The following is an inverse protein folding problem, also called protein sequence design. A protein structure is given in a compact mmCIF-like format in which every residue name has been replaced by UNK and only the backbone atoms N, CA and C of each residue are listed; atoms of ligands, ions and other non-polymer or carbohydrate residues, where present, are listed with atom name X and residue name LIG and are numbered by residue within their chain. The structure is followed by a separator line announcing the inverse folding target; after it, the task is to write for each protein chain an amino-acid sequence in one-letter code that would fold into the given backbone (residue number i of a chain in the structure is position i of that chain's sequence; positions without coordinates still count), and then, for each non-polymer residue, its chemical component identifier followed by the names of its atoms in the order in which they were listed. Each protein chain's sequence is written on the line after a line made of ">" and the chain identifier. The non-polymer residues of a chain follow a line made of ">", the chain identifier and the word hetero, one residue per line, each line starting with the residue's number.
data_IF_049566085275
#
_entry.id   IF_049566085275
#
_cell.length_a   1.000
_cell.length_b   1.000
_cell.length_c   1.000
_cell.angle_alpha   90.00
_cell.angle_beta   90.00
_cell.angle_gamma   90.00
#
_symmetry.space_group_name_H-M   'P 1'
#
loop_
_entity.id
_entity.type
_entity.pdbx_description
1 polymer ?
#
# COMPACT_ATOMS: atom_id res chain seq x y z
N UNK A 1 -7.47 -16.90 9.00
CA UNK A 1 -5.87 -16.77 9.25
C UNK A 1 -5.65 -16.08 10.36
N UNK A 2 -4.53 -15.74 10.99
CA UNK A 2 -3.69 -14.89 12.11
C UNK A 2 -3.50 -13.72 11.40
N UNK A 3 -3.20 -12.67 11.44
CA UNK A 3 -3.00 -11.49 10.77
C UNK A 3 -1.53 -11.34 11.05
N UNK A 4 -0.34 -11.03 10.32
CA UNK A 4 0.78 -10.76 11.15
C UNK A 4 1.41 -9.34 11.14
N UNK A 5 2.44 -8.66 12.12
CA UNK A 5 2.88 -7.55 11.19
C UNK A 5 2.27 -6.30 11.95
N UNK A 6 2.32 -4.98 12.54
CA UNK A 6 1.95 -4.03 12.83
C UNK A 6 1.06 -3.30 12.09
N UNK A 7 -0.37 -3.26 12.05
CA UNK A 7 -1.53 -2.78 11.07
C UNK A 7 -0.67 -1.87 9.75
N UNK A 8 0.00 -0.70 10.14
CA UNK A 8 0.87 0.50 9.41
C UNK A 8 1.93 0.13 8.53
N UNK A 9 2.13 -1.53 8.52
CA UNK A 9 2.79 -2.05 7.45
C UNK A 9 2.22 -3.26 6.60
N UNK A 10 0.92 -3.77 6.77
CA UNK A 10 0.50 -4.59 6.41
C UNK A 10 -0.02 -4.79 5.15
N UNK A 11 0.76 -5.67 3.92
CA UNK A 11 0.15 -5.21 2.41
C UNK A 11 -1.52 -5.89 2.18
N UNK A 12 -1.97 -5.26 1.09
CA UNK A 12 -3.67 -4.90 1.24
C UNK A 12 -3.75 -6.74 1.04
N UNK A 13 -3.38 -7.60 0.81
CA UNK A 13 -4.06 -8.62 0.39
C UNK A 13 -4.01 -9.34 1.71
N UNK A 14 -2.86 -9.15 2.58
CA UNK A 14 -2.94 -9.37 4.20
C UNK A 14 -4.20 -8.75 4.65
N UNK A 15 -4.34 -7.36 4.37
CA UNK A 15 -5.40 -6.25 4.94
C UNK A 15 -6.89 -6.97 4.90
N UNK A 16 -6.86 -7.82 3.31
CA UNK A 16 -7.83 -8.48 3.16
C UNK A 16 -8.30 -9.38 3.62
N UNK A 17 -7.39 -10.39 3.88
CA UNK A 17 -7.71 -11.61 4.59
C UNK A 17 -7.39 -12.55 3.31
N UNK A 18 -6.41 -12.23 2.14
CA UNK A 18 -6.02 -12.59 1.09
C UNK A 18 -5.21 -14.03 1.81
N UNK A 19 -5.02 -14.94 0.45
CA UNK A 19 -3.53 -15.57 0.85
C UNK A 19 -2.29 -14.91 0.47
N UNK A 20 -1.30 -14.87 0.91
CA UNK A 20 -0.25 -13.70 1.01
C UNK A 20 1.01 -14.88 1.45
N UNK A 21 2.20 -14.38 0.90
CA UNK A 21 3.69 -14.95 0.67
C UNK A 21 4.80 -13.63 1.20
N UNK A 22 5.85 -14.16 0.66
CA UNK A 22 7.26 -13.14 1.06
C UNK A 22 7.04 -11.76 0.34
N UNK A 23 6.13 -11.74 -0.29
CA UNK A 23 5.90 -10.38 -1.02
C UNK A 23 5.68 -9.38 -0.48
N UNK A 24 4.50 -9.85 0.01
CA UNK A 24 3.75 -8.82 1.74
C UNK A 24 5.01 -8.21 2.57
N UNK A 25 6.49 -8.71 2.68
CA UNK A 25 7.67 -8.13 3.23
C UNK A 25 8.32 -7.02 2.48
N UNK A 26 8.08 -7.50 0.73
CA UNK A 26 8.42 -6.00 -0.06
C UNK A 26 7.38 -5.18 -0.17
N UNK A 27 6.12 -5.15 0.18
CA UNK A 27 5.75 -4.33 0.56
C UNK A 27 6.20 -3.24 2.16
N UNK A 28 6.17 -4.44 3.12
CA UNK A 28 6.56 -3.58 4.38
C UNK A 28 8.39 -3.08 4.03
N UNK A 29 8.76 -3.37 3.30
CA UNK A 29 10.12 -2.79 3.06
C UNK A 29 9.97 -1.26 2.69
N UNK A 30 8.85 -1.55 1.12
CA UNK A 30 8.14 -0.69 0.66
C UNK A 30 8.01 0.89 1.67
N UNK A 31 6.89 0.61 2.43
CA UNK A 31 6.46 1.56 3.38
C UNK A 31 7.81 1.90 4.66
N UNK A 32 8.60 1.58 5.33
CA UNK A 32 9.56 1.41 5.80
C UNK A 32 10.53 2.42 4.78
N UNK A 33 11.03 2.11 3.84
CA UNK A 33 11.74 2.99 2.81
C UNK A 33 11.03 4.53 2.21
N UNK A 34 9.74 4.04 2.33
CA UNK A 34 8.93 5.64 2.34
C UNK A 34 8.78 6.22 3.23
N UNK A 35 9.10 5.42 4.31
CA UNK A 35 9.12 6.57 6.17
C UNK A 35 9.89 7.25 6.50
N UNK A 36 11.43 6.60 5.91
CA UNK A 36 12.74 6.99 5.57
C UNK A 36 12.96 8.41 5.07
N UNK A 37 12.31 8.42 3.89
CA UNK A 37 12.70 9.65 3.11
C UNK A 37 11.56 10.46 3.74
N UNK A 38 10.51 10.47 3.60
CA UNK A 38 9.30 11.45 4.46
C UNK A 38 9.52 11.97 5.71
N UNK A 39 10.15 11.17 6.51
CA UNK A 39 10.34 11.62 7.79
C UNK A 39 9.22 10.97 8.72
N UNK A 40 7.59 10.34 8.08
CA UNK A 40 6.51 10.09 8.71
C UNK A 40 6.33 8.98 8.06
N UNK A 41 5.31 8.23 8.83
CA UNK A 41 4.49 6.94 8.18
C UNK A 41 3.88 7.93 7.10
N UNK A 42 4.11 6.52 6.01
CA UNK A 42 2.94 7.02 4.67
C UNK A 42 1.77 6.24 5.28
N UNK A 43 1.32 5.66 5.71
CA UNK A 43 0.29 5.33 5.95
C UNK A 43 -0.09 5.53 7.78
N UNK A 44 -0.69 6.21 8.40
CA UNK A 44 -1.25 6.16 9.46
C UNK A 44 -2.78 6.31 9.95
N UNK A 45 -2.98 4.87 10.21
CA UNK A 45 -4.13 4.18 10.17
C UNK A 45 -4.84 3.38 11.61
N UNK A 46 -5.99 3.33 11.98
CA UNK A 46 -6.69 2.72 13.23
C UNK A 46 -7.47 1.04 12.78
N UNK A 47 -8.29 1.50 11.62
CA UNK A 47 -8.82 0.63 10.74
C UNK A 47 -8.41 0.07 9.40
N UNK A 48 -9.01 -0.83 9.15
CA UNK A 48 -8.71 -1.65 7.94
C UNK A 48 -8.90 -0.80 6.68
N UNK A 49 -10.49 -0.64 6.65
CA UNK A 49 -11.23 0.42 5.39
C UNK A 49 -10.44 1.65 5.11
N UNK A 50 -10.27 2.45 6.38
CA UNK A 50 -9.47 3.13 6.27
C UNK A 50 -8.04 3.50 5.69
N UNK A 51 -7.32 2.18 5.86
CA UNK A 51 -6.13 1.54 5.82
C UNK A 51 -6.15 1.42 3.73
N UNK A 52 -7.02 0.25 3.80
CA UNK A 52 -7.27 0.55 1.99
C UNK A 52 -7.31 1.98 1.23
N UNK A 53 -8.00 2.76 1.93
CA UNK A 53 -8.69 4.33 1.14
C UNK A 53 -7.21 5.13 1.16
N UNK A 54 -6.72 5.07 2.41
CA UNK A 54 -5.04 5.55 2.52
C UNK A 54 -4.40 5.18 1.23
N UNK A 55 -4.54 3.56 0.91
CA UNK A 55 -3.73 3.11 -0.34
C UNK A 55 -4.01 3.72 -1.07
N UNK A 56 -5.32 3.44 -1.47
CA UNK A 56 -6.12 4.08 -3.11
C UNK A 56 -5.40 5.34 -3.22
N UNK A 57 -5.90 6.39 -2.46
CA UNK A 57 -5.43 7.72 -2.03
C UNK A 57 -4.04 7.87 -2.58
N UNK A 58 -2.90 7.48 -1.76
CA UNK A 58 -1.13 7.82 -1.65
C UNK A 58 -1.24 7.29 -2.87
N UNK A 59 -0.87 5.73 -3.33
CA UNK A 59 -0.75 5.24 -4.59
C UNK A 59 -1.37 5.56 -5.84
N UNK A 60 -2.60 6.09 -5.53
CA UNK A 60 -3.41 6.77 -6.93
C UNK A 60 -3.49 5.40 -7.73
N UNK A 61 -3.97 4.45 -6.79
CA UNK A 61 -4.17 3.37 -7.60
C UNK A 61 -5.42 3.09 -7.09
N UNK A 62 -6.03 1.94 -7.68
CA UNK A 62 -7.39 1.42 -6.76
C UNK A 62 -6.73 -0.13 -6.88
N UNK A 63 -7.60 -0.74 -5.66
CA UNK A 63 -7.62 -2.45 -5.27
C UNK A 63 -7.98 -2.78 -6.66
N UNK A 64 -7.37 -3.73 -6.98
CA UNK A 64 -7.84 -4.82 -8.65
C UNK A 64 -8.99 -5.52 -8.27
N UNK A 65 -9.81 -5.34 -9.02
CA UNK A 65 -11.17 -6.15 -8.87
C UNK A 65 -11.01 -7.28 -8.38
N UNK A 66 -10.17 -8.33 -9.03
CA UNK A 66 -10.21 -9.70 -8.44
C UNK A 66 -9.96 -9.75 -7.33
N UNK A 67 -8.90 -8.95 -6.59
CA UNK A 67 -8.17 -8.77 -5.18
C UNK A 67 -9.84 -8.29 -4.44
N UNK A 68 -10.81 -7.53 -4.42
CA UNK A 68 -12.26 -6.96 -4.03
C UNK A 68 -12.98 -8.84 -4.31
N UNK A 69 -13.04 -9.26 -5.01
CA UNK A 69 -14.04 -10.50 -5.69
C UNK A 69 -13.45 -11.81 -5.12
N UNK A 70 -12.37 -11.64 -5.19
CA UNK A 70 -11.72 -13.02 -3.74
C UNK A 70 -11.93 -12.96 -2.33
N UNK A 71 -12.11 -11.63 -1.91
CA UNK A 71 -12.09 -11.09 -0.43
C UNK A 71 -13.63 -11.77 -0.21
N UNK A 72 -14.23 -11.23 -0.80
CA UNK A 72 -15.78 -11.21 -0.88
C UNK A 72 -16.28 -12.55 -1.20
N UNK A 73 -15.39 -13.30 -1.68
CA UNK A 73 -16.09 -14.80 -2.19
C UNK A 73 -15.24 -16.02 -1.37
N UNK A 74 -14.05 -15.29 -0.38
CA UNK A 74 -13.86 -16.45 0.72
C UNK A 74 -14.10 -16.15 2.22
N UNK A 75 -15.04 -15.08 2.26
CA UNK A 75 -15.64 -15.16 3.64
C UNK A 75 -14.96 -15.01 4.63
N UNK A 76 -14.09 -14.36 4.48
CA UNK A 76 -12.80 -13.75 5.12
C UNK A 76 -12.73 -12.29 5.26
N UNK A 77 -13.42 -11.81 4.67
CA UNK A 77 -13.16 -10.25 5.12
C UNK A 77 -13.08 -9.64 6.37
N UNK A 78 -12.10 -8.98 6.33
CA UNK A 78 -12.09 -8.38 7.70
C UNK A 78 -13.44 -6.94 8.20
N UNK A 79 -13.59 -7.24 9.57
CA UNK A 79 -14.51 -6.43 9.97
C UNK A 79 -14.50 -5.20 9.36
N UNK A 80 -15.75 -4.47 8.73
CA UNK A 80 -15.50 -3.24 8.26
C UNK A 80 -15.12 -2.59 6.92
N UNK A 81 -14.48 -3.82 6.41
CA UNK A 81 -14.24 -3.55 4.96
C UNK A 81 -15.60 -4.54 4.32
N UNK A 82 -15.61 -2.98 2.74
CA UNK A 82 -16.93 -3.25 2.18
C UNK A 82 -16.45 -3.06 0.75
N UNK A 83 -16.83 -3.85 -0.29
CA UNK A 83 -16.75 -3.35 -1.45
C UNK A 83 -18.19 -2.82 -2.86
N UNK A 84 -18.19 -1.95 -3.66
CA UNK A 84 -19.64 -2.17 -4.35
C UNK A 84 -19.67 -2.96 -5.11
N UNK A 85 -21.01 -3.00 -5.81
CA UNK A 85 -21.29 -4.15 -6.99
C UNK A 85 -19.86 -3.61 -8.01
N UNK A 86 -19.59 -3.03 -8.20
CA UNK A 86 -18.58 -2.97 -9.56
C UNK A 86 -16.86 -3.24 -9.39
N UNK A 87 -16.88 -3.51 -7.93
CA UNK A 87 -15.79 -4.01 -7.48
C UNK A 87 -14.52 -3.04 -7.17
N UNK A 88 -15.36 -1.68 -6.52
CA UNK A 88 -14.48 -0.48 -5.91
C UNK A 88 -14.91 -0.55 -4.25
N UNK A 89 -14.00 -0.49 -3.65
CA UNK A 89 -14.27 0.20 -2.09
C UNK A 89 -15.18 0.93 -2.11
N UNK A 90 -15.88 0.61 -1.01
CA UNK A 90 -16.75 1.65 -0.46
C UNK A 90 -17.14 2.47 0.43
N UNK A 91 -15.51 3.15 -0.57
CA UNK A 91 -15.25 4.34 0.11
C UNK A 91 -15.89 5.17 -0.36
N UNK A 92 -16.44 6.73 0.81
CA UNK A 92 -16.22 6.59 2.04
C UNK A 92 -17.44 5.90 3.07
N UNK A 93 -18.89 5.45 2.04
CA UNK A 93 -19.77 4.73 2.99
C UNK A 93 -19.58 4.35 4.15
N UNK A 94 -18.52 3.10 4.07
CA UNK A 94 -18.46 2.35 4.65
C UNK A 94 -17.35 2.97 5.62
N UNK A 95 -16.84 4.09 5.72
CA UNK A 95 -15.86 4.81 6.30
C UNK A 95 -15.78 4.57 8.43
N UNK A 96 -15.48 3.87 9.32
CA UNK A 96 -16.04 3.93 10.46
C UNK A 96 -16.19 5.56 11.28
N UNK A 97 -15.66 6.33 10.64
CA UNK A 97 -15.96 7.43 11.48
C UNK A 97 -15.63 9.19 10.17
N UNK A 98 -16.52 9.34 10.26
CA UNK A 98 -15.92 10.87 9.83
C UNK A 98 -14.84 11.58 10.06
N UNK A 99 -14.06 11.35 10.52
CA UNK A 99 -12.58 12.02 10.86
C UNK A 99 -11.57 10.61 9.92
N UNK A 100 -11.90 10.01 9.75
CA UNK A 100 -11.45 9.12 8.72
C UNK A 100 -11.48 9.41 7.29
N UNK A 101 -12.57 9.53 6.71
CA UNK A 101 -12.55 10.28 5.42
C UNK A 101 -12.00 11.41 5.51
N UNK A 102 -12.09 12.54 6.47
CA UNK A 102 -10.93 13.64 6.63
C UNK A 102 -9.42 13.39 6.39
N UNK A 103 -9.00 12.41 6.81
CA UNK A 103 -7.71 11.96 7.24
C UNK A 103 -7.33 11.28 5.87
N UNK A 104 -8.29 10.22 5.02
CA UNK A 104 -7.82 10.07 3.81
C UNK A 104 -7.83 11.34 2.67
N UNK A 105 -8.67 12.39 2.59
CA UNK A 105 -9.06 13.24 1.92
C UNK A 105 -7.09 14.22 1.66
N UNK A 106 -6.67 14.57 3.28
CA UNK A 106 -5.59 14.67 3.68
C UNK A 106 -4.41 14.15 3.50
N UNK A 107 -4.98 12.70 2.91
CA UNK A 107 -2.98 12.28 2.11
C UNK A 107 -3.13 12.77 0.64
N UNK A 108 -1.36 13.03 0.26
CA UNK A 108 -1.44 13.02 -0.72
C UNK A 108 -0.53 12.18 -1.91
N UNK A 109 -1.20 12.22 -2.82
CA UNK A 109 0.00 10.78 -4.03
C UNK A 109 1.28 11.36 -3.93
N UNK A 110 1.79 9.89 -3.55
CA UNK A 110 3.26 9.92 -3.43
C UNK A 110 4.23 10.23 -4.40
N UNK A 111 3.89 10.43 -5.39
CA UNK A 111 4.58 10.75 -6.65
C UNK A 111 4.92 12.67 -6.32
N UNK A 112 3.74 13.12 -5.51
CA UNK A 112 3.74 14.34 -5.11
C UNK A 112 4.47 14.93 -3.92
N UNK A 113 4.65 13.92 -2.83
CA UNK A 113 5.37 13.86 -2.14
C UNK A 113 7.15 13.70 -2.05
N UNK A 114 7.36 12.89 -2.95
CA UNK A 114 8.50 12.42 -3.38
C UNK A 114 9.64 13.63 -4.28
N UNK A 115 10.43 14.68 -4.16
CA UNK A 115 10.94 15.72 -5.07
C UNK A 115 11.15 14.94 -6.45
N UNK A 116 11.21 16.22 -7.64
CA UNK A 116 11.49 15.64 -8.80
C UNK A 116 12.16 14.54 -9.19
N UNK A 117 13.86 15.45 -8.46
CA UNK A 117 14.73 14.53 -8.62
C UNK A 117 15.40 13.23 -7.91
N UNK A 118 14.86 12.93 -7.38
CA UNK A 118 14.67 12.05 -6.96
C UNK A 118 13.61 10.67 -7.23
N UNK A 119 13.26 10.47 -9.01
CA UNK A 119 12.54 9.73 -10.04
C UNK A 119 12.91 8.30 -9.55
N UNK A 120 13.92 7.99 -9.39
CA UNK A 120 15.02 6.82 -9.68
C UNK A 120 14.34 6.25 -7.69
N UNK A 121 14.58 6.63 -6.79
CA UNK A 121 13.87 6.60 -5.74
C UNK A 121 12.14 5.90 -5.51
N UNK A 122 11.41 6.87 -6.54
CA UNK A 122 9.80 7.14 -6.38
C UNK A 122 9.49 5.55 -7.23
N UNK A 123 10.39 5.58 -8.06
CA UNK A 123 10.13 4.29 -9.22
C UNK A 123 10.32 3.04 -8.37
N UNK A 124 11.43 2.80 -7.53
CA UNK A 124 11.91 1.78 -6.72
C UNK A 124 10.57 1.34 -5.15
N UNK A 125 10.07 2.73 -4.75
CA UNK A 125 9.06 2.99 -3.59
C UNK A 125 7.84 2.38 -4.37
N UNK A 126 7.35 3.00 -5.54
CA UNK A 126 6.03 2.61 -6.56
C UNK A 126 5.90 1.06 -6.49
N UNK A 127 6.95 0.40 -7.00
CA UNK A 127 6.96 -0.66 -7.20
C UNK A 127 6.98 -1.63 -6.31
N UNK A 128 7.39 -1.33 -5.51
CA UNK A 128 7.34 -2.17 -3.68
C UNK A 128 6.08 -1.87 -3.43
N UNK A 129 5.52 -0.95 -3.17
CA UNK A 129 4.13 -0.66 -2.85
C UNK A 129 3.08 -0.74 -3.91
N UNK A 130 3.00 -1.97 -4.97
CA UNK A 130 2.30 -2.18 -5.78
C UNK A 130 1.43 -2.75 -5.38
N UNK A 131 -0.28 -2.47 -5.42
CA UNK A 131 -0.95 -3.31 -4.56
C UNK A 131 -1.23 -4.81 -5.06
N UNK A 132 -1.04 -4.97 -6.68
CA UNK A 132 -1.06 -6.09 -7.01
C UNK A 132 0.33 -7.06 -6.35
N UNK A 133 -0.08 -7.83 -5.84
CA UNK A 133 0.70 -8.33 -5.39
C UNK A 133 2.02 -9.24 -6.70
N UNK A 134 1.24 -9.59 -7.29
CA UNK A 134 1.78 -10.59 -8.93
C UNK A 134 2.04 -9.48 -9.40
N UNK A 135 2.27 -8.39 -9.12
CA UNK A 135 2.94 -6.51 -10.05
C UNK A 135 3.92 -6.63 -9.34
N UNK A 136 4.17 -6.56 -7.76
CA UNK A 136 5.33 -6.13 -6.94
C UNK A 136 6.22 -6.37 -7.23
N UNK A 137 7.37 -5.41 -7.14
CA UNK A 137 8.36 -5.64 -7.10
C UNK A 137 9.24 -6.47 -6.32
N UNK A 138 9.48 -7.76 -6.48
CA UNK A 138 10.86 -8.43 -5.97
C UNK A 138 12.18 -7.73 -5.88
N UNK A 139 12.51 -8.05 -4.24
CA UNK A 139 13.81 -7.66 -3.57
C UNK A 139 14.75 -7.65 -4.94
N UNK A 140 14.99 -8.59 -6.10
CA UNK A 140 16.20 -8.87 -6.74
C UNK A 140 15.71 -7.87 -8.11
N UNK A 141 14.39 -7.66 -8.29
CA UNK A 141 14.18 -6.72 -9.31
C UNK A 141 14.30 -4.98 -9.04
N UNK A 142 14.14 -5.00 -7.27
CA UNK A 142 14.30 -3.71 -7.15
C UNK A 142 15.89 -3.43 -7.00
N UNK A 143 16.48 -4.16 -6.86
CA UNK A 143 18.57 -4.28 -6.96
C UNK A 143 18.70 -4.09 -8.18
N UNK A 144 18.19 -4.12 -9.12
CA UNK A 144 18.59 -3.53 -10.63
C UNK A 144 18.06 -2.47 -11.05
N UNK A 145 17.15 -1.98 -9.92
CA UNK A 145 16.95 -0.11 -10.38
C UNK A 145 18.07 0.60 -10.44
N UNK A 146 17.79 1.38 -11.22
CA UNK A 146 18.88 3.20 -11.04
C UNK A 146 19.54 3.29 -10.02
N UNK A 147 18.55 3.30 -9.11
CA UNK A 147 18.33 4.15 -7.71
C UNK A 147 20.22 3.09 -7.04
N UNK A 148 20.01 2.04 -7.32
CA UNK A 148 21.13 1.02 -6.81
C UNK A 148 22.41 0.66 -7.78
N UNK A 149 22.09 1.25 -9.06
CA UNK A 149 22.92 0.84 -10.12
C UNK A 149 24.09 1.68 -10.52
N UNK A 150 24.40 2.81 -9.24
CA UNK A 150 25.61 3.73 -9.52
C UNK A 150 26.84 3.38 -8.74
N UNK A 151 27.57 3.63 -8.99
CA UNK A 151 28.83 3.40 -8.01
C UNK A 151 28.83 4.09 -6.86
N UNK A 152 29.09 3.68 -5.61
CA UNK A 152 29.10 4.26 -4.32
C UNK A 152 30.41 4.87 -4.11
N UNK A 153 30.14 6.26 -4.58
CA UNK A 153 31.11 7.46 -4.51
C UNK A 153 31.09 7.96 -3.22
N UNK A 154 31.83 6.74 -2.30
CA UNK A 154 31.87 7.07 -0.46
C UNK A 154 32.55 8.29 -0.99
N UNK A 155 32.83 9.57 -0.82
CA UNK A 155 33.48 10.22 -0.23
C UNK A 155 33.56 10.52 1.33
#
# INVERSE_FOLDING_TARGET
>A
GGRVGPRQFRAPEVVLGLPWDETSDLWSAGCIIAMLYLGQRPFSVHEDMEHLAMMERILDREVPRWMARQAVACDELPEGVAFRDDGSLDWPSAAPEEEAIERVKKCQPLREQVRPQHSEFLAVVQGLLEIDPGKRLSAAAALQKPLFAGDAVIE
#
